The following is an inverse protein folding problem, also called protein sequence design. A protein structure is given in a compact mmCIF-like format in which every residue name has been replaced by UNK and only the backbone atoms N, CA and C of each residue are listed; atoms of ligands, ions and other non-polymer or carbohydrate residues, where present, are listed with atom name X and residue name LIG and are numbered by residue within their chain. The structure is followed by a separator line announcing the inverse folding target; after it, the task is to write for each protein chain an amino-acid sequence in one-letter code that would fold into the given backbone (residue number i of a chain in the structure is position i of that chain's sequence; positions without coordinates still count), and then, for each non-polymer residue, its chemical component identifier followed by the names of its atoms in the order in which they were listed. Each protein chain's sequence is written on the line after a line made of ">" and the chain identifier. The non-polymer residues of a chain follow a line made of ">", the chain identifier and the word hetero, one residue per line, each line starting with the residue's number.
data_IF_293811865362
#
_entry.id   IF_293811865362
#
_cell.length_a   1.000
_cell.length_b   1.000
_cell.length_c   1.000
_cell.angle_alpha   90.00
_cell.angle_beta   90.00
_cell.angle_gamma   90.00
#
_symmetry.space_group_name_H-M   'P 1'
#
loop_
_entity.id
_entity.type
_entity.pdbx_description
1 polymer ?
#
# COMPACT_ATOMS: atom_id res chain seq x y z
N UNK A 1 -15.21 -4.35 10.54
CA UNK A 1 -15.56 -3.90 8.94
C UNK A 1 -14.48 -4.55 7.83
N UNK A 2 -14.91 -5.16 6.70
CA UNK A 2 -14.30 -5.70 5.51
C UNK A 2 -13.77 -4.43 4.59
N UNK A 3 -12.91 -4.68 4.13
CA UNK A 3 -12.50 -3.75 2.77
C UNK A 3 -13.36 -3.32 2.01
N UNK A 4 -13.75 -4.37 1.46
CA UNK A 4 -14.99 -4.59 0.22
C UNK A 4 -16.31 -3.71 0.64
N UNK A 5 -16.85 -4.69 1.76
CA UNK A 5 -18.11 -3.67 2.35
C UNK A 5 -17.73 -2.06 2.70
N UNK A 6 -16.50 -1.72 2.95
CA UNK A 6 -16.33 -0.27 3.21
C UNK A 6 -16.06 0.13 2.11
N UNK A 7 -15.62 0.10 1.07
CA UNK A 7 -15.03 0.29 -0.31
C UNK A 7 -16.59 0.13 -1.19
N UNK A 8 -17.67 -0.57 -0.63
CA UNK A 8 -18.82 -0.42 -1.29
C UNK A 8 -19.36 0.69 -0.57
N UNK A 9 -19.44 1.05 0.48
CA UNK A 9 -20.20 2.19 0.65
C UNK A 9 -19.59 3.58 0.47
N UNK A 10 -18.55 3.73 0.00
CA UNK A 10 -17.63 4.71 -0.48
C UNK A 10 -18.08 4.75 -2.01
N UNK A 11 -18.71 3.84 -2.57
CA UNK A 11 -19.25 3.76 -3.71
C UNK A 11 -20.87 4.47 -4.21
N UNK A 12 -21.66 4.02 -2.73
CA UNK A 12 -22.57 3.85 -3.26
C UNK A 12 -23.01 5.75 -2.81
N UNK A 13 -23.47 5.88 -3.99
CA UNK A 13 -24.68 7.43 -4.50
C UNK A 13 -25.89 7.91 -3.40
N UNK A 14 -26.62 6.89 -2.88
CA UNK A 14 -27.47 6.61 -2.34
C UNK A 14 -27.13 7.84 -0.35
N UNK A 15 -25.36 7.50 -0.02
CA UNK A 15 -25.11 7.99 1.32
C UNK A 15 -24.53 9.11 1.00
N UNK A 16 -25.58 10.09 2.17
CA UNK A 16 -24.50 11.37 2.04
C UNK A 16 -22.52 11.51 2.00
N UNK A 17 -22.46 12.29 1.30
CA UNK A 17 -20.91 12.38 0.64
C UNK A 17 -19.61 12.58 1.78
N UNK A 18 -20.40 12.89 3.14
CA UNK A 18 -19.76 13.17 4.31
C UNK A 18 -19.48 11.58 4.92
N UNK A 19 -20.57 10.69 4.68
CA UNK A 19 -20.89 9.04 5.32
C UNK A 19 -19.43 8.56 4.16
N UNK A 20 -19.55 8.33 2.90
CA UNK A 20 -18.72 7.90 1.73
C UNK A 20 -17.05 8.49 2.42
N UNK A 21 -17.08 9.96 2.59
CA UNK A 21 -15.81 10.32 2.86
C UNK A 21 -15.09 9.76 3.95
N UNK A 22 -16.06 9.24 5.29
CA UNK A 22 -15.77 8.71 6.61
C UNK A 22 -15.41 7.33 5.84
N UNK A 23 -16.16 6.81 5.26
CA UNK A 23 -15.57 5.43 4.68
C UNK A 23 -14.52 5.20 4.26
N UNK A 24 -14.18 6.17 3.70
CA UNK A 24 -13.15 6.28 2.45
C UNK A 24 -11.83 6.63 3.47
N UNK A 25 -11.94 7.49 4.72
CA UNK A 25 -10.83 7.70 5.51
C UNK A 25 -10.74 6.12 6.25
N UNK A 26 -11.96 5.43 7.01
CA UNK A 26 -11.86 3.95 7.13
C UNK A 26 -11.23 3.12 6.38
N UNK A 27 -10.78 3.19 5.25
CA UNK A 27 -9.67 2.57 4.38
C UNK A 27 -8.55 2.78 4.52
N UNK A 28 -8.30 3.86 4.37
CA UNK A 28 -6.89 4.36 5.08
C UNK A 28 -6.35 3.74 6.15
N UNK A 29 -6.85 3.84 7.24
CA UNK A 29 -6.69 3.48 8.45
C UNK A 29 -6.36 1.70 7.96
N UNK A 30 -6.69 1.04 6.71
CA UNK A 30 -6.33 -0.54 6.97
C UNK A 30 -5.57 -0.18 5.63
N UNK A 31 -4.83 0.31 4.72
CA UNK A 31 -3.86 0.59 3.93
C UNK A 31 -3.50 2.05 3.74
N UNK A 32 -1.99 2.13 4.09
CA UNK A 32 -1.78 3.57 4.55
C UNK A 32 0.18 3.30 4.19
N UNK A 33 0.47 3.53 2.78
CA UNK A 33 1.80 3.43 2.70
C UNK A 33 3.06 4.04 3.08
N UNK A 34 2.35 5.36 3.26
CA UNK A 34 2.67 6.49 3.91
C UNK A 34 2.59 6.67 5.27
N UNK A 35 1.85 6.01 5.86
CA UNK A 35 0.73 6.70 6.74
C UNK A 35 -0.12 7.19 6.43
N UNK A 36 -0.75 7.24 7.94
CA UNK A 36 -2.60 7.88 7.25
C UNK A 36 -2.11 9.41 6.18
N UNK A 37 -1.85 10.26 7.25
CA UNK A 37 -1.45 11.52 6.31
C UNK A 37 -1.07 11.73 5.44
N UNK A 38 0.08 11.29 5.55
CA UNK A 38 1.14 11.17 3.95
C UNK A 38 0.07 10.35 2.81
N UNK A 39 -0.05 9.70 2.85
CA UNK A 39 -1.35 8.95 1.88
C UNK A 39 -2.13 9.80 1.69
N UNK A 40 -3.09 10.24 2.26
CA UNK A 40 -3.64 11.08 2.01
C UNK A 40 -3.58 12.16 1.23
N UNK A 41 -1.83 13.03 1.62
CA UNK A 41 -1.68 13.84 0.90
C UNK A 41 -0.88 13.48 -0.38
N UNK A 42 -0.40 12.18 -0.40
CA UNK A 42 -0.14 11.73 -1.75
C UNK A 42 -1.41 11.14 -2.92
N UNK A 43 -2.89 11.26 -2.16
CA UNK A 43 -3.47 10.90 -2.89
C UNK A 43 -4.06 12.54 -3.75
N UNK A 44 -4.19 13.44 -2.87
CA UNK A 44 -4.37 14.39 -2.90
C UNK A 44 -3.45 15.59 -4.26
N UNK A 45 -2.36 14.80 -4.20
CA UNK A 45 -1.27 15.45 -5.02
C UNK A 45 -1.66 14.23 -6.14
N UNK A 46 -1.37 13.31 -5.97
CA UNK A 46 -2.03 12.51 -7.15
C UNK A 46 -3.58 13.00 -8.31
N UNK A 47 -4.33 13.47 -8.04
CA UNK A 47 -5.59 13.78 -8.19
C UNK A 47 -5.33 15.42 -8.78
N UNK A 48 -4.22 15.87 -8.82
CA UNK A 48 -4.01 17.62 -9.44
C UNK A 48 -4.85 18.24 -8.19
N UNK A 49 -5.34 18.04 -7.11
CA UNK A 49 -6.66 18.89 -5.92
C UNK A 49 -5.02 19.69 -5.76
N UNK A 50 -4.87 20.86 -6.37
CA UNK A 50 -4.32 22.09 -5.52
C UNK A 50 -5.13 22.83 -4.63
N UNK A 51 -4.55 22.11 -3.40
CA UNK A 51 -5.81 22.33 -2.03
C UNK A 51 -4.86 23.29 -1.83
N UNK A 52 -5.48 24.61 -1.35
CA UNK A 52 -4.87 25.87 -0.87
C UNK A 52 -4.12 25.63 0.45
N UNK A 53 -5.05 24.68 1.53
CA UNK A 53 -3.97 24.61 2.65
C UNK A 53 -2.98 23.75 2.60
N UNK A 54 -1.64 24.07 3.11
CA UNK A 54 -0.65 22.98 3.52
C UNK A 54 -1.23 22.04 4.57
N UNK A 55 -2.38 22.20 5.07
CA UNK A 55 -2.23 20.74 5.82
C UNK A 55 -3.98 19.65 5.24
N UNK A 56 -3.28 18.63 5.75
CA UNK A 56 -4.42 17.75 5.05
C UNK A 56 -5.93 18.02 5.10
N UNK A 57 -6.96 17.23 4.73
CA UNK A 57 -7.81 17.98 4.92
C UNK A 57 -8.40 17.29 6.24
N UNK A 58 -8.78 18.47 6.56
CA UNK A 58 -9.40 18.11 8.60
C UNK A 58 -10.94 17.66 8.18
N UNK A 59 -11.83 17.93 7.24
CA UNK A 59 -12.60 17.56 7.32
C UNK A 59 -13.55 16.85 6.02
N UNK A 60 -14.63 15.79 5.61
CA UNK A 60 -15.16 15.18 4.70
C UNK A 60 -15.51 15.98 3.66
N UNK A 61 -15.74 17.39 4.08
CA UNK A 61 -16.11 18.59 3.46
C UNK A 61 -15.43 18.99 2.23
N UNK A 62 -14.21 18.59 1.84
CA UNK A 62 -13.11 18.94 0.71
C UNK A 62 -12.95 18.23 -0.56
N UNK A 63 -13.88 17.17 -0.39
CA UNK A 63 -13.64 16.06 -1.57
C UNK A 63 -15.00 16.18 -2.23
N UNK A 64 -14.51 16.21 -3.41
CA UNK A 64 -16.11 16.09 -4.63
C UNK A 64 -16.66 14.37 -4.06
N UNK A 65 -17.13 14.06 -5.24
CA UNK A 65 -17.55 12.85 -5.33
C UNK A 65 -16.48 12.05 -6.44
N UNK A 66 -16.40 13.10 -7.43
CA UNK A 66 -15.84 12.90 -8.17
C UNK A 66 -14.22 12.12 -7.89
N UNK A 67 -13.73 13.35 -7.06
CA UNK A 67 -12.13 12.83 -6.56
C UNK A 67 -12.34 11.65 -5.37
N UNK A 68 -12.98 11.75 -4.76
CA UNK A 68 -13.63 10.39 -3.57
C UNK A 68 -13.23 9.29 -4.45
N UNK A 69 -14.29 8.94 -5.87
CA UNK A 69 -14.00 7.96 -6.16
C UNK A 69 -12.46 7.47 -6.98
N UNK A 70 -11.92 8.32 -7.96
CA UNK A 70 -11.11 8.78 -8.18
C UNK A 70 -9.86 8.20 -7.48
N UNK A 71 -9.92 8.78 -5.95
CA UNK A 71 -9.04 8.31 -4.85
C UNK A 71 -9.65 6.48 -4.34
N UNK A 72 -10.32 6.99 -4.36
CA UNK A 72 -10.63 5.43 -3.82
C UNK A 72 -9.86 4.07 -5.20
N UNK A 73 -10.46 4.45 -6.12
CA UNK A 73 -9.32 3.48 -7.21
C UNK A 73 -7.59 3.59 -7.37
N UNK A 74 -7.14 4.36 -7.24
CA UNK A 74 -6.08 5.27 -6.75
C UNK A 74 -5.51 3.84 -5.27
N UNK A 75 -6.44 3.99 -4.58
CA UNK A 75 -5.70 3.41 -2.89
C UNK A 75 -6.05 1.97 -3.29
N UNK A 76 -7.00 1.56 -4.31
CA UNK A 76 -7.23 0.05 -4.54
C UNK A 76 -6.29 -0.37 -5.68
N UNK A 77 -5.67 0.14 -6.53
CA UNK A 77 -4.51 -0.39 -7.06
C UNK A 77 -3.42 0.03 -6.21
N UNK A 78 -3.48 0.87 -5.12
CA UNK A 78 -1.74 0.48 -4.57
C UNK A 78 -2.13 -0.67 -3.33
N UNK A 79 -3.44 -0.64 -3.16
CA UNK A 79 -3.36 -2.17 -2.43
C UNK A 79 -3.19 -3.53 -3.03
N UNK A 80 -3.75 -3.60 -4.62
CA UNK A 80 -3.65 -4.93 -5.08
C UNK A 80 -2.06 -5.27 -5.72
N UNK A 81 -1.77 -4.28 -5.48
CA UNK A 81 -0.08 -4.01 -5.70
C UNK A 81 0.89 -4.77 -4.79
N UNK A 82 0.31 -4.24 -3.14
CA UNK A 82 0.89 -4.46 -2.02
C UNK A 82 0.46 -6.13 -1.92
N UNK A 83 -0.94 -6.40 -1.90
CA UNK A 83 -1.30 -7.92 -2.19
C UNK A 83 -0.86 -8.67 -2.67
N UNK A 84 -0.53 -8.47 -4.03
CA UNK A 84 0.18 -9.23 -4.83
C UNK A 84 1.53 -9.31 -4.88
N UNK A 85 2.19 -8.33 -4.23
CA UNK A 85 3.51 -8.48 -4.01
C UNK A 85 3.80 -9.53 -2.57
N UNK A 86 2.75 -9.17 -1.68
CA UNK A 86 2.78 -10.45 -0.18
C UNK A 86 2.29 -11.78 -0.68
N UNK A 87 1.66 -12.16 -1.66
CA UNK A 87 1.60 -13.34 -2.45
C UNK A 87 2.41 -14.42 -2.89
N UNK A 88 3.35 -13.42 -3.52
CA UNK A 88 4.48 -13.78 -4.27
C UNK A 88 5.83 -14.03 -3.66
N UNK A 89 5.66 -13.17 -2.54
CA UNK A 89 6.78 -13.22 -1.50
C UNK A 89 6.13 -14.82 -0.92
N UNK A 90 5.11 -15.01 -0.23
CA UNK A 90 4.42 -16.67 0.33
C UNK A 90 5.20 -17.53 -0.46
N UNK A 91 4.61 -17.24 -1.64
CA UNK A 91 4.62 -18.74 -2.24
C UNK A 91 6.37 -18.85 -2.78
N UNK A 92 7.35 -17.83 -2.85
CA UNK A 92 8.67 -17.82 -2.55
C UNK A 92 8.72 -18.46 -1.55
N UNK A 93 8.34 -18.07 -0.38
CA UNK A 93 9.01 -18.61 0.84
C UNK A 93 8.28 -19.90 1.12
N UNK A 94 7.16 -20.43 0.64
CA UNK A 94 6.79 -21.47 0.94
C UNK A 94 7.56 -22.40 0.49
N UNK A 95 8.42 -22.44 -0.81
CA UNK A 95 9.41 -23.41 -1.45
C UNK A 95 10.59 -23.00 -0.73
N UNK A 96 11.25 -22.20 -0.33
CA UNK A 96 12.75 -21.98 0.70
C UNK A 96 12.54 -22.18 1.79
N UNK A 97 11.30 -22.58 2.26
CA UNK A 97 10.61 -23.31 3.71
C UNK A 97 11.00 -25.06 3.70
N UNK A 98 10.12 -25.55 2.00
CA UNK A 98 10.76 -26.89 1.74
C UNK A 98 12.17 -27.09 1.86
N UNK A 99 13.21 -26.46 1.04
CA UNK A 99 14.48 -26.44 0.88
C UNK A 99 14.82 -26.26 2.11
N UNK A 100 14.53 -26.24 3.65
CA UNK A 100 14.80 -25.98 4.93
C UNK A 100 15.79 -24.56 4.94
N UNK A 101 15.26 -23.24 3.78
CA UNK A 101 15.82 -22.48 4.25
C UNK A 101 14.68 -21.75 5.27
N UNK A 102 14.73 -21.97 6.54
CA UNK A 102 13.10 -21.25 7.00
C UNK A 102 13.47 -19.96 7.60
N UNK A 103 14.48 -19.21 7.70
CA UNK A 103 14.44 -17.87 7.76
C UNK A 103 14.45 -16.65 7.24
N UNK A 104 13.58 -15.85 6.20
CA UNK A 104 13.79 -14.63 5.80
C UNK A 104 15.41 -14.02 5.92
N UNK A 105 15.86 -13.51 5.05
CA UNK A 105 16.46 -12.54 5.03
C UNK A 105 16.41 -11.39 5.83
N UNK A 106 17.09 -10.43 6.16
CA UNK A 106 17.18 -8.97 6.63
C UNK A 106 16.94 -8.01 5.49
N UNK A 107 17.19 -8.53 3.90
CA UNK A 107 17.34 -8.31 2.71
C UNK A 107 15.89 -7.98 2.21
N UNK A 108 15.14 -9.40 2.80
CA UNK A 108 13.51 -9.51 2.19
C UNK A 108 12.95 -8.61 3.28
N UNK A 109 13.05 -8.62 4.73
CA UNK A 109 12.29 -8.02 5.49
C UNK A 109 12.32 -6.37 4.89
N UNK A 110 13.70 -5.98 4.74
CA UNK A 110 13.55 -4.55 4.24
C UNK A 110 12.89 -4.20 2.88
N UNK A 111 13.05 -5.44 2.06
CA UNK A 111 12.10 -5.44 0.75
C UNK A 111 10.41 -4.72 1.19
N UNK A 112 9.93 -6.07 2.20
CA UNK A 112 8.61 -6.12 2.89
C UNK A 112 8.57 -4.81 3.29
N UNK A 113 9.20 -4.17 4.06
CA UNK A 113 8.78 -2.84 5.04
C UNK A 113 9.29 -1.55 4.25
N UNK A 114 9.61 -1.31 2.87
CA UNK A 114 10.23 -0.24 2.25
C UNK A 114 8.62 0.54 1.80
N UNK A 115 8.77 1.60 2.64
CA UNK A 115 7.65 2.54 1.81
C UNK A 115 7.71 3.21 0.25
N UNK A 116 6.53 2.19 0.17
CA UNK A 116 6.21 2.46 -1.39
C UNK A 116 4.88 3.01 -1.96
N UNK A 117 4.47 3.08 -2.94
CA UNK A 117 3.25 3.58 -3.34
C UNK A 117 2.53 1.93 -4.21
N UNK A 118 3.24 1.71 -5.03
CA UNK A 118 3.39 0.45 -6.06
C UNK A 118 4.43 -0.23 -5.59
N UNK A 119 4.11 -2.09 -5.22
CA UNK A 119 4.98 -2.71 -4.77
C UNK A 119 5.16 -3.55 -6.57
N UNK A 120 6.44 -4.03 -6.85
CA UNK A 120 6.56 -4.62 -7.75
C UNK A 120 6.66 -6.35 -7.32
N UNK A 121 5.40 -6.57 -8.09
CA UNK A 121 5.26 -8.47 -7.53
C UNK A 121 6.65 -8.52 -8.21
N UNK A 122 7.43 -8.92 -9.33
CA UNK A 122 8.51 -9.36 -9.68
C UNK A 122 10.05 -9.50 -8.53
N UNK A 123 9.98 -7.97 -8.03
CA UNK A 123 10.92 -7.60 -6.81
C UNK A 123 10.82 -9.28 -5.95
N UNK A 124 9.18 -9.16 -5.21
CA UNK A 124 9.04 -9.99 -4.91
C UNK A 124 9.32 -11.69 -4.69
N UNK A 125 9.44 -11.81 -6.32
CA UNK A 125 9.99 -13.44 -6.74
C UNK A 125 11.22 -13.58 -6.59
N UNK A 126 12.00 -12.51 -5.99
CA UNK A 126 14.04 -12.43 -5.99
C UNK A 126 13.68 -12.53 -4.66
N UNK A 127 15.37 -13.44 -4.18
CA UNK A 127 15.26 -13.48 -3.41
C UNK A 127 16.71 -12.25 -2.46
N UNK A 128 16.69 -11.40 -1.69
CA UNK A 128 17.30 -9.87 -1.66
C UNK A 128 18.34 -10.86 -0.19
N UNK A 129 19.72 -10.84 -0.57
CA UNK A 129 20.42 -11.11 -0.01
C UNK A 129 20.91 -10.47 1.26
N UNK A 130 20.73 -10.59 2.54
CA UNK A 130 21.39 -9.71 3.78
C UNK A 130 22.76 -9.26 3.21
N UNK A 131 22.83 -8.10 3.96
CA UNK A 131 24.09 -7.14 4.32
C UNK A 131 25.91 -8.15 4.57
N UNK A 132 25.25 -8.92 4.90
CA UNK A 132 26.63 -10.14 5.37
C UNK A 132 26.76 -10.99 4.26
N UNK A 133 25.85 -11.55 3.86
CA UNK A 133 25.75 -12.40 2.63
C UNK A 133 26.17 -12.02 1.37
N UNK A 134 25.88 -10.89 1.04
CA UNK A 134 26.06 -9.96 -0.05
C UNK A 134 27.95 -9.63 0.06
N UNK A 135 28.34 -9.37 0.82
CA UNK A 135 29.34 -9.38 1.19
C UNK A 135 30.37 -10.50 1.29
N UNK A 136 29.76 -11.52 1.77
CA UNK A 136 30.60 -12.81 1.57
C UNK A 136 30.69 -13.55 0.11
N UNK A 137 29.80 -13.11 -0.74
CA UNK A 137 29.34 -13.44 -1.78
C UNK A 137 30.31 -12.24 -3.35
N UNK A 138 30.50 -11.39 -2.72
CA UNK A 138 31.14 -10.54 -3.81
C UNK A 138 33.05 -10.65 -3.34
N UNK A 139 33.34 -11.34 -2.22
CA UNK A 139 34.76 -11.88 -2.30
C UNK A 139 35.58 -12.35 -3.23
N UNK A 140 36.28 -12.18 -3.95
CA UNK A 140 36.97 -13.27 -5.25
C UNK A 140 37.53 -14.12 -4.30
N UNK A 141 37.79 -15.48 -4.35
CA UNK A 141 38.16 -16.40 -3.91
C UNK A 141 39.78 -15.98 -4.38
#
# INVERSE_FOLDING_TARGET
>A
MSWAATARRVRDPSLPLRYRASSFRSLLNLHAPFGFHGTEQHLCALLGARRTSPWPPRRARDWTEAELLQALDALEKSRASHLRYRAVLAERRSREKAEHRRQPTRGDRAALDRVEWLKDADEAARRHPGSREARRDARPS
#
